data_IF_483725076961
#
_entry.id   IF_483725076961
#
_cell.length_a   1.000
_cell.length_b   1.000
_cell.length_c   1.000
_cell.angle_alpha   90.00
_cell.angle_beta   90.00
_cell.angle_gamma   90.00
#
_symmetry.space_group_name_H-M   'P 1'
#
loop_
_entity.id
_entity.type
_entity.pdbx_description
1 polymer ?
#
# COMPACT_ATOMS: atom_id res chain seq x y z
N UNK A 1 12.54 -10.61 28.10
CA UNK A 1 11.02 -10.51 28.26
C UNK A 1 10.98 -9.41 27.30
N UNK A 2 10.29 -9.82 26.25
CA UNK A 2 9.83 -9.03 24.96
C UNK A 2 8.63 -7.95 26.05
N UNK A 3 8.56 -6.93 25.58
CA UNK A 3 7.23 -6.13 26.22
C UNK A 3 6.17 -6.59 25.20
N UNK A 4 5.42 -6.95 25.36
CA UNK A 4 4.04 -6.69 24.75
C UNK A 4 3.78 -5.79 24.58
N UNK A 5 4.13 -4.80 23.39
CA UNK A 5 3.87 -3.36 23.13
C UNK A 5 2.60 -3.49 22.46
N UNK A 6 1.63 -2.79 22.37
CA UNK A 6 0.50 -2.62 21.92
C UNK A 6 0.95 -1.91 20.65
N UNK A 7 0.69 -2.11 19.05
CA UNK A 7 0.93 -1.11 17.85
C UNK A 7 0.76 0.08 18.05
N UNK A 8 0.88 0.98 17.95
CA UNK A 8 0.25 2.31 17.10
C UNK A 8 -0.47 2.00 16.35
N UNK A 9 -1.91 2.33 16.46
CA UNK A 9 -3.53 2.60 16.16
C UNK A 9 -3.01 3.18 14.43
N UNK A 10 -3.29 2.38 13.36
CA UNK A 10 -3.02 3.21 11.92
C UNK A 10 -3.76 4.30 11.76
N UNK A 11 -4.51 5.03 12.18
CA UNK A 11 -5.29 6.29 12.42
C UNK A 11 -4.58 7.18 13.39
N UNK A 12 -4.03 6.62 14.21
CA UNK A 12 -3.28 7.75 15.16
C UNK A 12 -2.49 8.70 14.60
N UNK A 13 -1.56 9.07 13.83
CA UNK A 13 -0.67 9.58 13.24
C UNK A 13 -0.98 10.69 12.60
N UNK A 14 -0.82 12.21 13.28
CA UNK A 14 -2.02 13.38 12.38
C UNK A 14 -1.02 13.60 11.63
N UNK A 15 0.27 13.68 11.86
CA UNK A 15 1.69 14.89 11.28
C UNK A 15 3.13 14.01 11.09
N UNK A 16 3.60 14.06 10.13
CA UNK A 16 5.21 13.83 10.02
C UNK A 16 5.88 14.84 9.65
N UNK A 17 7.32 14.84 10.36
CA UNK A 17 8.34 15.30 10.12
C UNK A 17 9.27 14.46 9.47
N UNK A 18 9.15 14.81 7.99
CA UNK A 18 10.49 13.88 7.31
C UNK A 18 11.79 14.79 7.20
N UNK A 19 12.80 14.19 7.82
CA UNK A 19 14.17 14.52 7.35
C UNK A 19 14.84 13.65 6.25
N UNK A 20 15.93 14.53 5.84
CA UNK A 20 16.66 13.68 4.69
C UNK A 20 16.02 13.94 3.37
N UNK A 21 14.71 14.26 3.55
CA UNK A 21 13.74 14.66 2.05
C UNK A 21 14.72 15.83 1.24
N UNK A 22 14.86 16.88 1.94
CA UNK A 22 15.43 17.81 1.23
C UNK A 22 16.85 18.75 1.55
N UNK A 23 17.22 19.20 0.99
CA UNK A 23 18.72 19.43 1.53
C UNK A 23 18.56 20.76 2.36
N UNK A 24 18.33 20.61 2.98
CA UNK A 24 17.65 21.58 4.74
C UNK A 24 17.72 21.03 5.92
N UNK A 25 18.38 21.76 6.72
CA UNK A 25 18.50 21.50 8.18
C UNK A 25 17.33 20.78 8.96
N UNK A 26 16.20 21.89 8.63
CA UNK A 26 14.98 21.44 8.96
C UNK A 26 14.22 20.16 8.56
N UNK A 27 13.57 19.21 9.05
CA UNK A 27 12.42 18.63 8.51
C UNK A 27 11.63 19.02 7.66
N UNK A 28 11.09 18.76 6.22
CA UNK A 28 9.70 18.58 5.77
C UNK A 28 8.40 18.62 6.82
N UNK A 29 7.21 18.79 6.75
CA UNK A 29 6.34 18.39 7.68
C UNK A 29 5.15 18.22 6.51
N UNK A 30 4.49 16.39 6.78
CA UNK A 30 3.14 16.50 6.10
C UNK A 30 2.14 16.41 7.19
N UNK A 31 0.99 16.84 6.48
CA UNK A 31 -0.35 16.42 6.94
C UNK A 31 -0.97 14.78 6.76
N UNK A 32 -1.91 14.64 7.53
CA UNK A 32 -2.59 13.39 6.96
C UNK A 32 -3.38 14.43 5.83
N UNK A 33 -3.52 13.72 4.63
CA UNK A 33 -4.25 13.90 4.09
C UNK A 33 -5.45 13.14 3.38
N UNK A 34 -6.70 13.50 3.21
CA UNK A 34 -7.73 12.36 2.53
C UNK A 34 -7.49 11.70 1.82
N UNK A 35 -7.42 10.54 1.39
CA UNK A 35 -7.04 9.86 0.00
C UNK A 35 -8.76 10.13 -0.52
N UNK A 36 -8.10 9.83 -1.96
CA UNK A 36 -9.44 9.69 -2.78
C UNK A 36 -9.52 8.81 -3.71
N UNK A 37 -10.59 7.98 -3.69
CA UNK A 37 -11.13 7.13 -4.78
C UNK A 37 -10.41 7.82 -5.98
N UNK A 38 -10.89 8.86 -6.09
CA UNK A 38 -11.27 9.35 -7.95
C UNK A 38 -11.88 9.06 -8.49
N UNK A 39 -11.53 9.08 -9.54
CA UNK A 39 -12.59 8.67 -11.09
C UNK A 39 -12.35 7.12 -11.22
N UNK A 40 -12.10 5.90 -10.52
CA UNK A 40 -12.07 4.81 -10.50
C UNK A 40 -13.35 4.50 -10.19
N UNK A 41 -14.45 4.14 -11.75
CA UNK A 41 -15.38 3.97 -11.94
C UNK A 41 -15.71 2.40 -11.19
N UNK A 42 -16.79 2.20 -11.17
CA UNK A 42 -16.63 0.48 -10.15
C UNK A 42 -16.80 -0.06 -11.41
N UNK A 43 -15.82 -1.07 -11.31
CA UNK A 43 -16.08 -2.53 -12.51
C UNK A 43 -17.73 -2.89 -12.19
N UNK A 44 -18.59 -2.73 -13.16
CA UNK A 44 -19.97 -3.15 -13.56
C UNK A 44 -20.10 -4.94 -14.40
N UNK A 45 -20.33 -5.75 -14.20
CA UNK A 45 -21.71 -6.26 -15.31
C UNK A 45 -23.02 -6.64 -14.90
N UNK A 46 -23.99 -7.00 -16.19
CA UNK A 46 -24.74 -7.17 -16.19
C UNK A 46 -25.37 -7.94 -14.91
N UNK A 47 -24.74 -8.98 -14.36
CA UNK A 47 -25.17 -9.36 -13.47
C UNK A 47 -24.58 -9.08 -11.88
N UNK A 48 -25.27 -8.07 -10.90
CA UNK A 48 -24.70 -8.02 -9.38
C UNK A 48 -24.56 -8.75 -8.46
N UNK A 49 -23.63 -9.08 -7.71
CA UNK A 49 -23.49 -9.42 -6.52
C UNK A 49 -24.83 -9.37 -5.96
N UNK A 50 -25.68 -9.89 -5.34
CA UNK A 50 -26.46 -9.85 -4.08
C UNK A 50 -26.18 -9.25 -2.70
N UNK A 51 -25.41 -8.84 -2.53
CA UNK A 51 -24.65 -8.00 -1.43
C UNK A 51 -24.44 -6.72 -1.94
N UNK A 52 -23.99 -6.03 -2.86
CA UNK A 52 -24.05 -5.06 -3.73
C UNK A 52 -25.51 -4.60 -3.34
N UNK A 53 -25.77 -2.89 -3.33
CA UNK A 53 -27.24 -2.25 -3.22
C UNK A 53 -27.00 -1.06 -4.45
N UNK A 54 -28.21 -0.86 -5.09
CA UNK A 54 -27.96 0.03 -6.18
C UNK A 54 -27.09 0.41 -7.03
N UNK A 55 -26.13 -1.10 -7.17
CA UNK A 55 -25.12 -0.81 -8.16
C UNK A 55 -23.28 -0.55 -7.57
N UNK A 56 -23.41 -0.55 -6.07
CA UNK A 56 -22.38 -0.09 -5.54
C UNK A 56 -22.43 -1.00 -4.44
N UNK A 57 -20.64 -1.61 -4.14
CA UNK A 57 -20.40 -2.56 -3.05
C UNK A 57 -21.01 -2.10 -1.84
N UNK A 58 -20.94 -3.45 -0.73
CA UNK A 58 -20.61 -3.25 0.51
C UNK A 58 -20.02 -2.19 1.13
N UNK A 59 -20.00 -1.49 2.12
CA UNK A 59 -19.39 -0.34 2.38
C UNK A 59 -18.12 -0.84 3.75
N UNK A 60 -16.64 -0.31 3.41
CA UNK A 60 -15.75 -1.08 3.86
C UNK A 60 -16.49 -2.02 5.33
N UNK A 61 -16.31 -2.92 6.23
CA UNK A 61 -16.09 -3.54 7.31
C UNK A 61 -15.07 -2.65 8.19
N UNK A 62 -15.17 -2.48 9.42
CA UNK A 62 -14.50 -2.17 10.32
C UNK A 62 -13.16 -2.90 11.07
N UNK A 63 -12.48 -1.86 11.72
CA UNK A 63 -11.39 -2.80 11.85
C UNK A 63 -10.62 -2.46 13.10
N UNK A 64 -10.31 -3.86 14.04
CA UNK A 64 -10.17 -3.47 15.57
C UNK A 64 -8.66 -2.57 15.49
N UNK A 65 -7.70 -2.30 14.32
CA UNK A 65 -6.63 -1.60 14.29
C UNK A 65 -6.18 -0.03 14.13
N UNK A 66 -7.76 0.36 14.49
CA UNK A 66 -8.19 1.46 14.43
C UNK A 66 -8.81 2.11 15.76
N UNK A 67 -8.28 2.84 15.96
CA UNK A 67 -8.47 3.97 17.55
C UNK A 67 -9.95 4.23 17.05
N UNK A 68 -10.76 4.92 18.05
CA UNK A 68 -11.95 5.31 17.84
C UNK A 68 -11.98 7.27 17.71
N UNK A 69 -10.61 7.18 18.31
CA UNK A 69 -10.37 9.13 18.22
C UNK A 69 -8.91 9.20 17.47
N UNK A 70 -8.98 9.18 15.85
CA UNK A 70 -8.07 9.41 15.00
C UNK A 70 -6.62 10.59 15.79
N UNK A 71 -5.13 10.86 14.99
CA UNK A 71 -5.32 11.92 14.61
C UNK A 71 -4.27 12.72 15.93
N UNK A 72 -3.69 12.30 16.81
CA UNK A 72 -2.99 13.00 18.03
C UNK A 72 -1.32 12.94 17.91
N UNK A 73 -1.22 11.72 17.58
CA UNK A 73 1.02 11.57 17.19
C UNK A 73 0.95 12.44 16.00
N UNK A 74 2.43 12.72 16.69
CA UNK A 74 3.22 13.46 15.80
C UNK A 74 4.60 12.20 15.45
N UNK A 75 5.13 12.11 14.13
CA UNK A 75 6.37 11.38 14.44
C UNK A 75 7.29 12.27 13.33
N UNK A 76 8.47 11.57 14.02
CA UNK A 76 9.72 12.20 13.38
C UNK A 76 10.16 11.11 12.79
N UNK A 77 10.36 11.13 11.23
CA UNK A 77 11.12 10.15 10.68
C UNK A 77 12.20 10.91 9.34
N UNK A 78 13.07 9.66 10.00
CA UNK A 78 14.33 9.70 8.77
C UNK A 78 14.35 8.92 7.80
N UNK A 79 14.57 9.64 6.46
CA UNK A 79 14.53 9.07 5.49
C UNK A 79 15.90 8.29 5.29
N UNK A 80 16.12 6.55 4.59
CA UNK A 80 16.87 5.92 4.31
C UNK A 80 16.96 5.92 3.16
N UNK A 81 17.32 4.25 2.85
CA UNK A 81 17.62 4.07 1.38
C UNK A 81 16.70 4.00 0.87
N UNK A 82 16.72 3.65 -0.80
CA UNK A 82 16.07 3.32 -1.70
C UNK A 82 16.08 1.96 -1.85
N UNK A 83 14.56 1.36 -1.42
CA UNK A 83 14.17 0.04 -1.71
C UNK A 83 13.58 -0.27 -2.87
N UNK A 84 12.89 0.56 -3.81
CA UNK A 84 12.31 0.37 -4.90
C UNK A 84 11.81 1.48 -5.46
N UNK A 85 11.92 1.12 -7.03
CA UNK A 85 11.30 2.45 -8.02
C UNK A 85 10.47 2.22 -8.80
N UNK A 86 8.86 2.89 -8.59
CA UNK A 86 8.06 1.95 -8.88
C UNK A 86 7.05 3.28 -10.05
N UNK A 87 6.38 2.56 -10.95
CA UNK A 87 4.80 3.66 -11.62
C UNK A 87 4.90 5.20 -11.24
N UNK A 88 4.56 4.63 -9.60
CA UNK A 88 3.95 6.33 -9.30
C UNK A 88 4.38 7.13 -7.96
N UNK A 89 5.94 6.03 -7.47
CA UNK A 89 6.84 7.07 -7.30
C UNK A 89 8.05 5.96 -6.58
N UNK A 90 8.52 6.04 -5.15
CA UNK A 90 9.58 6.04 -4.28
C UNK A 90 9.26 5.08 -3.32
N UNK A 91 9.96 3.53 -2.98
CA UNK A 91 9.68 3.50 -1.69
C UNK A 91 10.61 3.61 -0.93
N UNK A 92 10.95 3.95 0.02
CA UNK A 92 12.21 4.23 1.05
C UNK A 92 11.93 3.75 2.33
N UNK A 93 13.29 3.24 2.73
CA UNK A 93 13.00 2.60 4.67
C UNK A 93 12.80 4.18 4.78
N UNK A 94 12.15 3.69 6.33
CA UNK A 94 12.25 5.33 7.18
C UNK A 94 12.85 4.67 8.88
N UNK A 95 13.45 5.49 9.63
CA UNK A 95 13.77 5.21 10.46
C UNK A 95 13.29 6.21 11.60
N UNK A 96 12.28 5.85 12.35
CA UNK A 96 11.22 6.76 13.43
C UNK A 96 12.65 7.46 14.25
N UNK A 97 12.60 8.62 14.89
CA UNK A 97 13.30 9.18 15.66
C UNK A 97 12.51 10.09 16.68
N UNK A 98 13.23 9.74 17.98
CA UNK A 98 12.82 10.19 19.30
C UNK A 98 12.30 9.68 19.87
N UNK A 99 11.36 9.98 21.51
CA UNK A 99 10.94 9.36 22.70
C UNK A 99 9.45 8.89 21.34
N UNK A 100 9.45 7.01 22.05
CA UNK A 100 8.72 5.92 21.43
C UNK A 100 8.85 5.96 19.77
N UNK A 101 9.97 6.43 19.35
CA UNK A 101 10.36 5.26 18.06
C UNK A 101 10.73 3.82 18.09
N UNK A 102 10.59 3.37 19.49
CA UNK A 102 10.81 2.13 20.07
C UNK A 102 9.49 1.16 20.43
N UNK A 103 8.25 2.13 20.31
CA UNK A 103 6.87 2.01 20.01
C UNK A 103 6.10 1.20 18.59
N UNK A 104 7.20 2.81 17.62
CA UNK A 104 6.81 2.09 16.36
C UNK A 104 7.37 0.88 15.57
N UNK A 105 6.61 0.28 14.68
CA UNK A 105 7.19 -0.53 14.10
C UNK A 105 8.02 -0.29 13.27
N UNK A 106 9.08 -1.32 12.50
CA UNK A 106 9.58 -0.54 11.08
C UNK A 106 8.43 -0.43 10.12
N UNK A 107 8.69 0.84 9.80
CA UNK A 107 8.02 1.52 8.59
C UNK A 107 8.46 1.52 6.83
N UNK A 108 7.99 1.70 6.22
CA UNK A 108 8.24 2.23 4.19
C UNK A 108 7.63 3.80 4.02
N UNK A 109 8.04 4.54 3.54
CA UNK A 109 7.22 5.58 3.01
C UNK A 109 7.60 5.60 1.30
N UNK A 110 6.79 5.52 0.34
CA UNK A 110 5.99 5.32 -1.01
C UNK A 110 5.77 6.59 -1.51
N UNK A 111 6.85 7.41 -1.60
CA UNK A 111 6.67 8.97 -2.06
C UNK A 111 6.26 9.06 -3.48
N UNK A 112 5.57 10.54 -3.90
CA UNK A 112 4.79 10.49 -4.98
C UNK A 112 4.58 11.83 -5.37
N UNK A 113 5.49 12.46 -6.12
CA UNK A 113 5.68 13.77 -7.04
C UNK A 113 4.39 14.21 -7.33
N UNK A 114 4.04 15.36 -7.65
CA UNK A 114 2.62 16.07 -8.04
C UNK A 114 1.79 15.73 -9.09
N UNK A 115 2.26 15.07 -10.13
CA UNK A 115 1.68 14.93 -11.46
C UNK A 115 1.20 13.21 -11.11
N UNK A 116 1.84 12.40 -10.05
CA UNK A 116 1.77 10.79 -9.79
C UNK A 116 0.41 10.98 -8.59
N UNK A 117 0.98 12.06 -7.62
CA UNK A 117 0.22 12.09 -6.34
C UNK A 117 -1.14 11.64 -6.27
N UNK A 118 -2.37 12.09 -7.31
CA UNK A 118 -3.25 10.98 -7.49
C UNK A 118 -3.80 9.91 -7.86
N UNK A 119 -2.58 8.93 -8.05
CA UNK A 119 -2.46 7.86 -7.84
C UNK A 119 -2.11 7.20 -6.46
N UNK A 120 -1.13 7.95 -6.07
CA UNK A 120 -0.64 6.99 -4.93
C UNK A 120 -1.64 7.50 -3.47
N UNK A 121 -2.63 8.80 -3.96
CA UNK A 121 -3.87 9.12 -3.28
C UNK A 121 -5.10 7.71 -3.20
N UNK A 122 -4.93 7.07 -4.81
CA UNK A 122 -5.84 6.21 -5.07
C UNK A 122 -5.63 5.25 -4.38
N UNK A 123 -3.97 4.91 -4.06
CA UNK A 123 -4.19 3.67 -3.24
C UNK A 123 -3.64 3.76 -1.90
N UNK A 124 -3.72 4.82 -1.06
CA UNK A 124 -4.13 4.98 0.33
C UNK A 124 -5.70 4.95 0.13
N UNK A 125 -6.43 5.50 -0.77
CA UNK A 125 -7.59 5.19 0.00
C UNK A 125 -7.96 3.28 -0.74
N UNK A 126 -7.59 2.91 -1.43
CA UNK A 126 -7.68 1.11 -1.52
C UNK A 126 -7.57 0.56 -0.21
N UNK A 127 -6.26 1.09 0.34
CA UNK A 127 -6.08 0.67 2.18
C UNK A 127 -7.01 0.90 2.98
N UNK A 128 -7.79 2.10 3.00
CA UNK A 128 -8.87 2.38 3.82
C UNK A 128 -10.24 1.53 3.44
N UNK A 129 -10.20 1.19 1.93
CA UNK A 129 -11.71 0.23 1.78
C UNK A 129 -10.91 -0.86 2.23
N UNK A 130 -9.99 -1.22 2.05
CA UNK A 130 -9.15 -3.07 2.93
C UNK A 130 -8.99 -2.94 4.45
N UNK A 131 -9.81 -1.95 5.14
CA UNK A 131 -9.20 -2.01 6.68
C UNK A 131 -9.08 -3.48 7.62
N UNK A 132 -10.04 -4.10 7.35
CA UNK A 132 -10.35 -5.55 8.18
C UNK A 132 -9.55 -6.61 7.44
N UNK A 133 -8.29 -6.05 6.28
CA UNK A 133 -7.29 -6.44 5.62
C UNK A 133 -5.96 -6.83 6.02
N UNK A 134 -5.86 -5.45 6.41
CA UNK A 134 -4.17 -4.90 6.96
C UNK A 134 -3.78 -5.64 7.94
N UNK A 135 -2.25 -6.02 7.59
CA UNK A 135 -1.92 -7.28 8.39
C UNK A 135 -2.23 -8.40 8.75
N UNK A 136 -3.41 -8.82 7.62
CA UNK A 136 -3.51 -10.22 7.35
C UNK A 136 -3.03 -10.62 5.85
N UNK A 137 -3.33 -10.05 5.01
CA UNK A 137 -2.96 -10.04 3.64
C UNK A 137 -2.70 -9.13 2.50
N UNK A 138 -2.76 -7.98 3.27
CA UNK A 138 -2.05 -6.44 2.66
C UNK A 138 -1.14 -5.85 4.22
N UNK A 139 0.07 -4.73 3.78
CA UNK A 139 0.33 -4.59 4.62
C UNK A 139 -0.74 -3.42 5.44
N UNK A 140 -0.24 -3.08 7.05
CA UNK A 140 -0.57 -1.97 7.41
C UNK A 140 -0.44 -0.87 6.92
N UNK A 141 -1.47 0.02 6.77
CA UNK A 141 -0.97 1.44 6.23
C UNK A 141 -1.45 2.35 7.25
N UNK A 142 -0.10 3.45 7.88
CA UNK A 142 -0.41 4.04 9.00
C UNK A 142 -0.89 5.54 8.14
N UNK A 143 -1.34 5.87 7.21
CA UNK A 143 -1.71 6.93 6.66
C UNK A 143 -1.40 7.63 5.36
N UNK A 144 -1.73 8.08 4.21
CA UNK A 144 -1.77 9.01 3.46
C UNK A 144 -1.36 10.86 4.30
N UNK A 145 -0.41 11.23 3.65
CA UNK A 145 0.26 12.42 4.12
C UNK A 145 0.67 13.78 3.45
N UNK A 146 0.49 15.10 3.06
CA UNK A 146 0.76 15.95 1.67
C UNK A 146 1.59 16.88 2.58
N UNK A 147 2.36 17.39 1.84
CA UNK A 147 2.96 18.63 1.98
C UNK A 147 3.08 19.59 0.66
N UNK A 148 3.04 20.98 0.87
CA UNK A 148 3.55 21.54 0.00
C UNK A 148 4.75 21.87 -0.24
N UNK A 149 5.76 21.77 -1.13
CA UNK A 149 6.59 21.97 -1.23
C UNK A 149 7.25 23.48 -2.21
N UNK A 150 8.14 23.94 -1.39
CA UNK A 150 8.47 25.92 -1.85
C UNK A 150 9.14 25.53 -3.13
N UNK A 151 8.77 26.75 -3.85
CA UNK A 151 10.04 27.07 -4.96
C UNK A 151 11.32 26.84 -4.48
N UNK A 152 12.17 25.98 -5.74
CA UNK A 152 14.10 26.16 -5.83
C UNK A 152 13.96 25.33 -4.41
N UNK A 153 13.26 24.42 -3.48
CA UNK A 153 13.72 23.55 -2.71
C UNK A 153 14.42 22.28 -3.38
N UNK A 154 15.76 21.94 -2.92
CA UNK A 154 16.16 20.84 -3.64
C UNK A 154 16.51 19.29 -3.00
N UNK A 155 15.77 18.22 -3.66
CA UNK A 155 16.05 17.27 -3.18
C UNK A 155 17.16 16.61 -2.75
N UNK A 156 17.58 15.87 -1.83
CA UNK A 156 18.90 14.86 -1.40
C UNK A 156 19.07 14.19 -2.63
N UNK A 157 17.83 13.02 -2.91
CA UNK A 157 18.45 11.83 -3.39
C UNK A 157 17.79 12.06 -5.04
N UNK A 158 18.74 11.99 -5.91
CA UNK A 158 19.14 12.00 -6.98
C UNK A 158 17.89 11.77 -7.81
N UNK A 159 17.13 10.35 -7.55
CA UNK A 159 16.25 10.01 -8.16
C UNK A 159 14.37 11.24 -8.38
N UNK A 160 14.68 11.48 -7.16
CA UNK A 160 13.38 12.71 -6.69
C UNK A 160 13.72 13.62 -7.63
N UNK A 161 15.38 14.49 -7.75
CA UNK A 161 15.56 15.48 -8.82
C UNK A 161 15.05 14.87 -10.27
N UNK A 162 14.85 13.90 -10.35
CA UNK A 162 15.01 13.69 -11.99
C UNK A 162 13.43 13.80 -12.15
N UNK A 163 12.89 12.93 -11.31
CA UNK A 163 11.34 12.97 -11.24
C UNK A 163 10.96 14.33 -11.02
N UNK A 164 11.11 15.44 -10.31
CA UNK A 164 10.20 16.84 -10.32
C UNK A 164 10.23 17.24 -11.70
N UNK A 165 9.27 17.09 -12.51
CA UNK A 165 8.78 17.72 -13.85
C UNK A 165 8.62 19.27 -13.23
N UNK A 166 9.86 20.56 -13.33
CA UNK A 166 9.54 21.53 -13.40
C UNK A 166 8.10 21.82 -14.12
N UNK A 167 6.74 22.89 -13.42
CA UNK A 167 5.67 22.98 -14.05
C UNK A 167 6.27 23.64 -15.33
N UNK A 168 5.10 21.91 -16.33
CA UNK A 168 4.85 22.49 -17.18
C UNK A 168 4.43 23.62 -18.22
N UNK A 169 5.39 24.91 -17.94
CA UNK A 169 5.06 26.51 -18.48
C UNK A 169 4.60 26.02 -20.14
N UNK A 170 4.01 25.25 -20.77
CA UNK A 170 3.62 24.98 -21.79
C UNK A 170 1.59 24.93 -22.07
N UNK A 171 1.58 25.90 -22.77
CA UNK A 171 -0.19 26.27 -23.51
C UNK A 171 -1.42 25.91 -22.65
N UNK A 172 -1.00 25.47 -21.84
CA UNK A 172 -2.33 24.86 -20.74
C UNK A 172 -1.82 25.27 -19.31
N UNK A 173 -2.35 26.23 -19.00
CA UNK A 173 -3.11 26.84 -17.39
C UNK A 173 -3.38 26.14 -16.23
N UNK A 174 -3.04 24.73 -16.40
CA UNK A 174 -3.44 24.23 -15.47
C UNK A 174 -2.13 23.97 -14.65
N UNK A 175 -2.18 24.74 -13.62
CA UNK A 175 -1.18 25.00 -12.54
C UNK A 175 -1.44 23.92 -11.48
N UNK A 176 -0.52 22.53 -11.44
CA UNK A 176 -0.47 22.01 -10.82
C UNK A 176 -0.14 21.97 -9.67
N UNK A 177 -0.67 21.83 -8.29
CA UNK A 177 0.19 22.75 -7.05
C UNK A 177 1.07 21.53 -6.98
N UNK A 178 2.12 22.09 -6.15
CA UNK A 178 3.69 21.38 -5.87
C UNK A 178 3.10 20.85 -5.04
N UNK A 179 2.62 20.01 -4.34
CA UNK A 179 2.50 18.90 -3.53
C UNK A 179 2.72 17.63 -3.59
N UNK A 180 3.69 17.27 -2.60
CA UNK A 180 4.39 15.41 -2.70
C UNK A 180 3.51 15.22 -1.67
N UNK A 181 2.76 13.97 -1.98
CA UNK A 181 2.45 12.82 -1.42
C UNK A 181 3.20 11.79 -0.71
N UNK A 182 2.98 11.20 0.62
CA UNK A 182 3.61 9.77 1.19
C UNK A 182 2.42 9.15 1.42
N UNK A 183 2.95 7.95 1.03
CA UNK A 183 2.22 6.58 1.79
C UNK A 183 3.05 5.86 2.83
N UNK A 184 2.61 5.95 4.20
CA UNK A 184 3.27 5.21 4.81
C UNK A 184 2.47 3.40 5.73
N UNK A 185 3.37 3.01 5.19
CA UNK A 185 3.02 1.70 5.01
C UNK A 185 3.79 0.65 5.97
N UNK A 186 3.62 -0.25 6.56
CA UNK A 186 4.25 -1.24 7.43
C UNK A 186 5.43 -1.93 6.80
N UNK A 187 6.53 -1.91 7.17
CA UNK A 187 8.12 -2.73 6.45
C UNK A 187 7.93 -3.96 6.55
N UNK A 188 7.88 -4.63 4.90
CA UNK A 188 8.21 -6.30 5.06
C UNK A 188 8.93 -6.49 4.97
N UNK A 189 9.90 -8.07 4.72
CA UNK A 189 11.27 -8.42 4.13
C UNK A 189 11.35 -7.65 2.58
N UNK A 190 12.53 -8.18 2.30
CA UNK A 190 12.96 -8.32 0.74
C UNK A 190 12.88 -9.73 0.12
N UNK A 191 12.20 -10.76 0.91
CA UNK A 191 12.12 -11.75 0.57
C UNK A 191 10.46 -11.94 -0.77
N UNK A 192 10.71 -12.23 -2.06
CA UNK A 192 9.73 -12.79 -2.83
C UNK A 192 9.81 -14.35 -3.04
N UNK A 193 8.43 -14.33 -3.95
CA UNK A 193 8.14 -15.95 -4.13
C UNK A 193 9.28 -16.59 -4.44
N UNK A 194 9.58 -18.05 -4.66
CA UNK A 194 11.29 -18.46 -5.05
C UNK A 194 11.03 -18.68 -6.59
N UNK A 195 11.41 -18.22 -7.65
CA UNK A 195 11.66 -18.60 -9.17
C UNK A 195 12.15 -20.00 -9.08
N UNK A 196 12.01 -20.62 -10.46
CA UNK A 196 12.50 -21.93 -10.46
C UNK A 196 12.16 -22.68 -9.71
N UNK A 197 11.18 -23.21 -8.94
CA UNK A 197 10.62 -23.61 -7.88
C UNK A 197 9.31 -24.30 -7.67
N UNK A 198 9.36 -25.10 -8.17
CA UNK A 198 7.87 -26.46 -8.02
C UNK A 198 6.86 -26.48 -6.70
N UNK A 199 6.37 -25.16 -6.86
CA UNK A 199 5.72 -24.86 -5.48
C UNK A 199 4.31 -26.19 -5.32
N UNK A 200 4.21 -26.12 -3.78
CA UNK A 200 3.70 -27.67 -3.52
C UNK A 200 2.14 -27.28 -3.28
N UNK A 201 1.24 -27.60 -3.10
CA UNK A 201 -0.43 -27.76 -3.31
C UNK A 201 -0.70 -26.89 -2.27
N UNK A 202 0.48 -26.53 -1.08
CA UNK A 202 -0.27 -25.61 -0.28
C UNK A 202 0.02 -24.76 -0.02
N UNK A 203 1.47 -23.87 -0.82
CA UNK A 203 1.44 -22.96 -1.68
C UNK A 203 0.92 -22.21 -2.72
N UNK A 204 0.20 -23.07 -3.28
CA UNK A 204 -0.77 -22.58 -4.61
C UNK A 204 -1.60 -22.14 -3.69
N UNK A 205 -2.48 -23.08 -2.67
CA UNK A 205 -3.44 -22.63 -2.22
C UNK A 205 -3.25 -21.15 -1.56
N UNK A 206 -2.38 -21.21 -1.00
CA UNK A 206 -1.78 -19.79 -0.05
C UNK A 206 -2.17 -18.45 -0.65
N UNK A 207 -1.21 -18.49 -1.91
CA UNK A 207 -1.46 -17.51 -2.74
C UNK A 207 -3.12 -16.99 -3.56
N UNK A 208 -3.59 -18.27 -3.64
CA UNK A 208 -4.73 -18.41 -3.99
C UNK A 208 -5.86 -17.51 -2.74
N UNK A 209 -5.20 -17.60 -1.71
CA UNK A 209 -6.33 -17.43 -0.38
C UNK A 209 -5.94 -16.00 -0.24
N UNK A 210 -5.04 -15.69 -0.76
CA UNK A 210 -4.34 -14.39 -0.26
C UNK A 210 -5.79 -12.99 -1.52
N UNK A 211 -5.68 -13.24 -2.89
CA UNK A 211 -6.56 -13.00 -3.27
C UNK A 211 -7.89 -13.22 -3.18
N UNK A 212 -8.16 -14.20 -2.37
CA UNK A 212 -9.57 -14.12 -2.63
C UNK A 212 -9.67 -13.60 -1.16
N UNK A 213 -9.21 -13.15 -0.09
CA UNK A 213 -9.46 -12.66 1.02
C UNK A 213 -9.88 -11.09 0.58
N UNK A 214 -8.97 -10.25 -0.33
CA UNK A 214 -9.19 -8.93 -1.24
C UNK A 214 -10.56 -8.98 -2.23
N UNK A 215 -10.66 -9.79 -3.02
CA UNK A 215 -12.14 -10.00 -3.51
C UNK A 215 -13.30 -10.08 -2.89
N UNK A 216 -13.32 -10.78 -1.65
CA UNK A 216 -14.56 -11.17 -0.79
C UNK A 216 -14.50 -9.60 -0.72
N UNK A 217 -14.04 -8.82 -0.51
CA UNK A 217 -14.03 -6.88 -0.24
C UNK A 217 -14.56 -6.47 -1.10
N UNK A 218 -14.76 -7.27 -2.35
CA UNK A 218 -14.97 -6.71 -3.71
C UNK A 218 -14.64 -5.66 -4.16
N UNK A 219 -13.03 -6.18 -4.33
CA UNK A 219 -12.11 -5.13 -4.81
C UNK A 219 -11.16 -6.19 -5.77
N UNK A 220 -10.99 -5.79 -7.10
CA UNK A 220 -10.23 -6.15 -8.29
C UNK A 220 -8.78 -5.96 -8.15
N UNK A 221 -7.86 -7.12 -7.79
CA UNK A 221 -5.91 -6.55 -7.75
C UNK A 221 -5.92 -6.77 -9.40
N UNK A 222 -5.75 -5.88 -10.60
CA UNK A 222 -5.71 -6.04 -11.89
C UNK A 222 -3.94 -6.20 -11.53
N UNK A 223 -2.97 -5.69 -10.88
CA UNK A 223 -1.34 -6.01 -11.37
C UNK A 223 -1.12 -7.13 -10.33
N UNK A 224 -1.47 -8.63 -10.21
CA UNK A 224 -1.26 -9.46 -10.35
C UNK A 224 0.54 -9.85 -10.79
N UNK A 225 1.26 -9.23 -9.98
CA UNK A 225 2.73 -9.52 -10.08
C UNK A 225 3.55 -10.58 -9.15
N UNK A 226 4.84 -10.85 -9.63
CA UNK A 226 5.99 -11.17 -8.41
C UNK A 226 6.42 -10.54 -7.91
N UNK A 227 6.31 -8.87 -8.41
CA UNK A 227 6.94 -8.00 -7.22
C UNK A 227 6.23 -7.29 -6.42
N UNK A 228 5.23 -7.64 -6.64
CA UNK A 228 3.61 -7.45 -6.13
C UNK A 228 3.50 -8.24 -4.89
N UNK A 229 3.78 -9.19 -4.47
CA UNK A 229 4.35 -10.20 -3.28
C UNK A 229 4.97 -10.36 -2.46
N UNK A 230 4.84 -9.86 -1.48
CA UNK A 230 6.01 -9.49 -0.81
C UNK A 230 6.06 -10.71 1.04
N UNK A 231 7.28 -11.43 1.50
CA UNK A 231 6.92 -11.85 2.75
C UNK A 231 7.10 -10.87 3.91
N UNK A 232 6.13 -11.39 4.94
CA UNK A 232 6.08 -10.49 6.05
C UNK A 232 7.54 -10.22 6.73
N UNK A 233 8.30 -9.30 7.68
CA UNK A 233 9.17 -9.16 8.03
C UNK A 233 9.15 -10.33 9.44
N UNK A 234 10.80 -10.94 9.57
CA UNK A 234 10.50 -12.05 10.42
C UNK A 234 11.72 -11.03 11.25
N UNK A 235 11.60 -9.65 11.31
CA UNK A 235 12.77 -8.85 12.38
C UNK A 235 11.64 -9.10 13.55
N UNK A 236 12.74 -8.82 14.72
CA UNK A 236 12.17 -8.78 16.28
C UNK A 236 11.46 -7.65 16.66
N UNK A 237 11.19 -6.42 15.66
CA UNK A 237 10.72 -5.39 16.18
C UNK A 237 9.19 -5.51 14.21
N UNK A 238 9.14 -6.45 14.00
CA UNK A 238 7.65 -6.87 13.25
C UNK A 238 6.78 -7.24 13.98
N UNK A 239 5.48 -6.57 13.47
CA UNK A 239 4.01 -7.14 14.36
C UNK A 239 3.56 -8.29 13.72
N UNK A 240 2.72 -9.00 15.02
CA UNK A 240 2.47 -10.02 14.89
C UNK A 240 1.11 -10.24 13.77
N UNK A 241 1.49 -11.23 12.43
CA UNK A 241 0.21 -11.36 11.87
C UNK A 241 -0.99 -11.75 12.12
N UNK A 242 -1.99 -11.16 11.33
CA UNK A 242 -3.17 -11.44 11.95
C UNK A 242 -3.80 -12.17 11.00
N UNK A 243 -5.02 -13.39 11.22
CA UNK A 243 -5.59 -13.97 10.60
C UNK A 243 -6.53 -13.70 9.52
N UNK A 244 -6.56 -14.04 8.39
CA UNK A 244 -7.22 -13.59 6.93
C UNK A 244 -9.02 -13.76 7.99
N UNK A 245 -9.49 -12.76 7.19
CA UNK A 245 -11.01 -13.01 7.47
C UNK A 245 -12.44 -14.52 7.09
N UNK A 246 -11.84 -14.71 5.93
CA UNK A 246 -12.47 -15.94 5.08
C UNK A 246 -12.10 -16.92 5.51
N UNK A 247 -10.52 -16.97 5.52
CA UNK A 247 -10.06 -18.33 6.44
C UNK A 247 -9.22 -18.25 7.31
N UNK A 248 -9.68 -17.35 8.56
CA UNK A 248 -8.75 -17.84 9.75
C UNK A 248 -7.60 -17.91 9.63
N UNK A 249 -6.70 -18.15 8.42
CA UNK A 249 -5.26 -18.40 8.34
C UNK A 249 -4.54 -17.39 8.57
N UNK A 250 -3.60 -17.26 8.87
CA UNK A 250 -1.98 -16.02 9.26
C UNK A 250 -1.44 -16.61 7.96
N UNK A 251 -1.20 -15.63 7.21
CA UNK A 251 -0.28 -15.75 6.03
C UNK A 251 1.07 -14.89 6.44
N UNK A 252 2.22 -15.73 5.35
CA UNK A 252 3.14 -15.25 5.16
C UNK A 252 3.74 -13.89 4.77
N UNK A 253 2.70 -14.26 3.46
CA UNK A 253 2.94 -13.48 2.22
C UNK A 253 2.07 -11.91 2.27
N UNK A 254 2.20 -11.08 1.52
CA UNK A 254 1.41 -9.82 1.71
C UNK A 254 1.50 -9.44 0.25
N UNK A 255 0.15 -8.74 -0.23
CA UNK A 255 -0.19 -8.27 -1.17
C UNK A 255 0.18 -6.62 -1.70
N UNK A 256 0.87 -6.30 -2.51
CA UNK A 256 1.41 -4.98 -2.04
C UNK A 256 0.96 -3.97 -3.72
N UNK A 257 1.15 -3.00 -4.19
CA UNK A 257 0.96 -1.83 -4.68
C UNK A 257 -0.30 -1.83 -5.28
N UNK A 258 -1.12 -1.27 -4.57
CA UNK A 258 -2.68 -1.62 -5.19
C UNK A 258 -2.99 -0.41 -5.69
N UNK A 259 -2.25 0.03 -6.46
CA UNK A 259 -2.46 1.37 -7.21
C UNK A 259 -3.65 1.64 -8.34
N UNK A 260 -3.78 0.47 -8.97
CA UNK A 260 -4.29 -0.90 -9.80
C UNK A 260 -5.80 -1.01 -9.72
N UNK A 261 -6.12 -1.50 -8.43
CA UNK A 261 -7.13 -1.85 -7.84
C UNK A 261 -8.55 -1.29 -8.10
N UNK A 262 -9.75 -2.09 -8.52
CA UNK A 262 -10.62 -1.26 -8.76
C UNK A 262 -11.69 -2.07 -7.87
N UNK A 263 -12.96 -1.36 -7.66
CA UNK A 263 -13.94 -1.81 -6.66
C UNK A 263 -14.56 -2.42 -7.99
N UNK A 264 -15.79 -3.53 -7.66
CA UNK A 264 -16.89 -4.75 -8.54
C UNK A 264 -17.83 -4.51 -8.07
N UNK A 265 -18.34 -4.93 -8.66
CA UNK A 265 -19.96 -5.42 -8.10
C UNK A 265 -20.10 -6.76 -8.42
N UNK A 266 -19.42 -7.72 -9.05
CA UNK A 266 -19.49 -9.17 -10.13
C UNK A 266 -19.85 -9.91 -8.72
N UNK A 267 -20.36 -11.07 -8.73
CA UNK A 267 -20.57 -12.05 -7.94
C UNK A 267 -19.30 -12.62 -7.57
N UNK A 268 -18.99 -12.53 -6.20
CA UNK A 268 -17.49 -12.85 -5.92
C UNK A 268 -16.73 -14.09 -6.09
N UNK A 269 -17.77 -15.22 -6.33
CA UNK A 269 -17.52 -16.44 -7.00
C UNK A 269 -17.25 -16.61 -8.40
N UNK A 270 -17.50 -15.88 -9.28
CA UNK A 270 -17.43 -15.38 -10.88
C UNK A 270 -16.33 -15.19 -11.14
N UNK A 271 -16.45 -13.84 -9.82
CA UNK A 271 -15.15 -12.95 -9.74
C UNK A 271 -13.49 -13.82 -9.70
N UNK A 272 -13.84 -14.33 -8.57
CA UNK A 272 -12.88 -15.18 -7.84
C UNK A 272 -12.17 -16.23 -9.29
N UNK A 273 -13.76 -17.23 -10.29
CA UNK A 273 -12.68 -17.60 -11.05
C UNK A 273 -12.37 -17.19 -12.25
N UNK A 274 -12.57 -15.74 -12.70
CA UNK A 274 -12.60 -15.02 -14.07
C UNK A 274 -11.40 -14.41 -13.97
N UNK A 275 -11.42 -13.77 -12.76
CA UNK A 275 -10.17 -12.35 -12.74
C UNK A 275 -8.85 -13.25 -11.68
N UNK A 276 -9.50 -13.66 -10.90
CA UNK A 276 -8.43 -13.96 -10.30
C UNK A 276 -7.59 -15.20 -10.15
N UNK A 277 -8.30 -16.29 -10.51
CA UNK A 277 -7.55 -17.72 -10.42
C UNK A 277 -7.00 -17.82 -11.78
N UNK A 278 -7.01 -17.38 -12.50
CA UNK A 278 -6.54 -18.02 -14.08
C UNK A 278 -5.44 -16.93 -13.72
N UNK A 279 -5.29 -15.68 -13.40
CA UNK A 279 -4.23 -14.53 -13.53
C UNK A 279 -2.86 -15.43 -11.96
N UNK A 280 -3.69 -15.80 -11.52
CA UNK A 280 -2.68 -16.35 -10.05
C UNK A 280 -1.94 -17.75 -10.68
N UNK A 281 -2.60 -18.61 -11.49
CA UNK A 281 -2.36 -19.40 -11.96
C UNK A 281 -1.12 -19.30 -13.25
N UNK A 282 -1.41 -18.27 -13.73
CA UNK A 282 -0.53 -17.87 -14.90
C UNK A 282 0.88 -17.44 -13.97
N UNK A 283 0.87 -16.77 -13.06
CA UNK A 283 1.66 -16.27 -12.10
C UNK A 283 2.39 -17.35 -11.44
N UNK A 284 1.78 -18.02 -10.82
CA UNK A 284 2.37 -19.12 -10.49
C UNK A 284 3.35 -20.46 -11.37
N UNK A 285 2.52 -20.50 -12.78
CA UNK A 285 3.50 -21.02 -13.75
C UNK A 285 4.51 -20.04 -14.41
N UNK A 286 4.52 -19.36 -14.45
CA UNK A 286 5.65 -18.26 -14.86
C UNK A 286 6.71 -18.19 -13.77
N UNK A 287 6.60 -17.99 -12.38
CA UNK A 287 7.74 -18.83 -11.30
C UNK A 287 8.22 -19.92 -11.36
N UNK A 288 7.28 -21.05 -11.73
CA UNK A 288 7.93 -22.59 -11.51
C UNK A 288 9.26 -22.43 -12.60
N UNK A 289 8.86 -21.38 -13.73
CA UNK A 289 9.80 -21.78 -15.31
C UNK A 289 10.57 -20.10 -14.91
N UNK A 290 10.79 -19.75 -14.01
CA UNK A 290 11.78 -18.68 -13.48
C UNK A 290 11.65 -17.43 -14.28
N UNK A 291 10.26 -17.15 -14.43
CA UNK A 291 9.72 -15.81 -15.81
C UNK A 291 9.33 -14.87 -14.56
N UNK A 292 9.38 -13.61 -14.61
CA UNK A 292 9.29 -12.83 -13.76
C UNK A 292 7.84 -11.77 -14.62
N UNK A 293 8.39 -11.44 -15.92
CA UNK A 293 7.90 -10.60 -16.46
C UNK A 293 6.78 -10.85 -17.21
N UNK A 294 5.28 -10.75 -16.84
CA UNK A 294 4.40 -11.28 -17.81
C UNK A 294 3.52 -10.02 -17.63
N UNK A 295 3.27 -9.63 -18.83
CA UNK A 295 2.06 -8.26 -18.88
C UNK A 295 0.39 -9.38 -19.47
#
# INVERSE_FOLDING_TARGET
>A
MSRNQEPIALNAIETIALYGFADTNEPIEFHRGVPSRGNSGVFRLSVVDPLCTEGEPPAPEESTLYAEHPGHEHLELKLGSLLECGRTGYVHAVSCEGPGALDVPELVAKISFPHLRPRLSREAWIYEDLRSLQGAVIPRCYGYFEAQIPEGMVFMQECHRARRVPNLSGDFEVIVPNIVGILLLERLSNERLPLNVRFGKDWCNEIHDLYKEISESFVDVRDIAHGNIIRVSRSPHALPSLPGRTTGRVFEWRVIDLEDCVKHTVPRDYHMINFHTQHVDTLLGCLQRGITNFC
#
